data_IF_561899665659
#
_entry.id   IF_561899665659
#
_cell.length_a   1.000
_cell.length_b   1.000
_cell.length_c   1.000
_cell.angle_alpha   90.00
_cell.angle_beta   90.00
_cell.angle_gamma   90.00
#
_symmetry.space_group_name_H-M   'P 1'
#
loop_
_entity.id
_entity.type
_entity.pdbx_description
1 polymer ?
#
# COMPACT_ATOMS: atom_id res chain seq x y z
N UNK A 1 -0.96 21.65 59.43
CA UNK A 1 -2.24 21.11 58.46
C UNK A 1 -1.79 19.72 57.73
N UNK A 2 -1.97 18.92 58.43
CA UNK A 2 -3.61 17.70 58.42
C UNK A 2 -3.99 17.90 57.29
N UNK A 3 -4.40 17.07 56.34
CA UNK A 3 -4.62 15.81 56.56
C UNK A 3 -5.26 15.44 54.83
N UNK A 4 -5.02 14.26 54.10
CA UNK A 4 -6.12 13.39 53.38
C UNK A 4 -5.54 12.45 52.61
N UNK A 5 -5.41 11.16 53.09
CA UNK A 5 -5.38 9.74 52.35
C UNK A 5 -6.51 9.56 51.94
N UNK A 6 -6.64 9.27 50.84
CA UNK A 6 -8.32 7.84 50.94
C UNK A 6 -7.63 7.10 49.88
N UNK A 7 -7.82 5.60 50.38
CA UNK A 7 -7.69 4.16 50.00
C UNK A 7 -8.99 4.02 49.41
N UNK A 8 -8.92 2.55 48.54
CA UNK A 8 -9.70 1.65 48.63
C UNK A 8 -10.58 1.83 47.31
N UNK A 9 -10.68 0.08 47.25
CA UNK A 9 -11.28 -0.69 46.25
C UNK A 9 -11.20 -0.57 44.89
N UNK A 10 -11.61 -1.99 43.80
CA UNK A 10 -11.56 -2.95 44.48
C UNK A 10 -13.10 -4.28 43.42
N UNK A 11 -12.73 -5.20 42.92
CA UNK A 11 -13.58 -6.17 42.68
C UNK A 11 -13.70 -5.82 40.92
N UNK A 12 -13.13 -7.16 40.33
CA UNK A 12 -14.00 -8.04 39.57
C UNK A 12 -15.62 -7.74 38.96
N UNK A 13 -15.28 -8.23 37.32
CA UNK A 13 -16.89 -8.53 36.85
C UNK A 13 -16.43 -9.78 35.49
N UNK A 14 -17.19 -10.97 36.33
CA UNK A 14 -16.82 -12.04 35.54
C UNK A 14 -17.80 -11.80 34.29
N UNK A 15 -18.39 -12.10 33.33
CA UNK A 15 -19.76 -11.90 32.41
C UNK A 15 -19.47 -13.15 31.10
N UNK A 16 -19.74 -14.36 32.41
CA UNK A 16 -20.23 -15.49 31.32
C UNK A 16 -21.81 -14.82 30.52
N UNK A 17 -21.32 -15.08 29.30
CA UNK A 17 -22.35 -15.46 28.13
C UNK A 17 -22.61 -16.76 27.23
N UNK A 18 -23.66 -17.64 28.21
CA UNK A 18 -24.25 -18.87 27.68
C UNK A 18 -24.92 -18.25 26.17
N UNK A 19 -24.39 -19.45 25.12
CA UNK A 19 -25.11 -19.45 24.01
C UNK A 19 -25.23 -20.88 23.49
N UNK A 20 -26.18 -21.59 23.83
CA UNK A 20 -25.99 -22.64 23.71
C UNK A 20 -26.94 -22.99 22.39
N UNK A 21 -26.81 -24.45 21.46
CA UNK A 21 -27.33 -24.78 20.72
C UNK A 21 -26.94 -25.19 19.05
N UNK A 22 -27.01 -26.93 18.93
CA UNK A 22 -26.77 -27.74 17.79
C UNK A 22 -26.13 -27.78 16.52
N UNK A 23 -25.54 -28.87 16.24
CA UNK A 23 -26.10 -29.87 15.64
C UNK A 23 -24.99 -30.69 15.67
N UNK A 24 -24.45 -31.97 16.25
CA UNK A 24 -23.48 -32.73 15.37
C UNK A 24 -23.84 -33.67 13.76
N UNK A 25 -22.77 -33.47 12.82
CA UNK A 25 -22.88 -33.87 11.62
C UNK A 25 -21.75 -35.00 11.84
N UNK A 26 -21.83 -36.52 11.89
CA UNK A 26 -21.10 -37.63 11.77
C UNK A 26 -20.61 -38.01 10.78
N UNK A 27 -18.79 -38.55 10.93
CA UNK A 27 -18.42 -39.36 10.24
C UNK A 27 -18.21 -40.43 10.58
N UNK A 28 -18.80 -41.19 9.75
CA UNK A 28 -17.89 -43.13 9.06
C UNK A 28 -18.35 -43.30 7.68
N UNK A 29 -17.43 -43.54 6.50
CA UNK A 29 -17.31 -44.12 6.11
C UNK A 29 -17.86 -45.99 6.15
N UNK A 30 -18.29 -45.95 5.01
CA UNK A 30 -17.50 -47.37 3.98
C UNK A 30 -19.01 -47.97 2.87
N UNK A 31 -19.08 -48.22 1.64
CA UNK A 31 -19.01 -48.89 0.78
C UNK A 31 -19.31 -48.51 -0.58
N UNK A 32 -17.98 -49.04 -1.65
CA UNK A 32 -18.52 -48.90 -2.70
C UNK A 32 -19.59 -49.72 -3.43
N UNK A 33 -20.09 -50.10 -4.63
CA UNK A 33 -19.52 -50.61 -5.74
C UNK A 33 -19.75 -49.43 -7.13
N UNK A 34 -19.08 -50.07 -8.04
CA UNK A 34 -19.05 -50.54 -9.44
C UNK A 34 -20.18 -49.81 -10.70
N UNK A 35 -19.64 -48.87 -11.48
CA UNK A 35 -20.19 -48.53 -12.65
C UNK A 35 -19.61 -47.38 -13.45
N UNK A 36 -19.42 -47.52 -14.49
CA UNK A 36 -19.79 -46.62 -15.67
C UNK A 36 -18.58 -45.68 -16.09
N UNK A 37 -18.21 -45.76 -17.31
CA UNK A 37 -16.70 -44.70 -18.15
C UNK A 37 -17.41 -43.74 -17.80
N UNK A 38 -15.77 -43.06 -18.18
CA UNK A 38 -15.85 -41.27 -18.49
C UNK A 38 -15.70 -41.33 -20.30
N UNK A 39 -16.32 -40.16 -20.47
CA UNK A 39 -16.36 -39.65 -22.22
C UNK A 39 -15.40 -39.08 -22.35
N UNK A 40 -15.11 -38.95 -23.57
CA UNK A 40 -13.28 -37.93 -23.60
C UNK A 40 -13.68 -36.82 -23.89
N UNK A 41 -13.03 -35.99 -24.12
CA UNK A 41 -12.98 -34.83 -24.74
C UNK A 41 -13.62 -34.12 -25.90
N UNK A 42 -14.56 -32.73 -25.91
CA UNK A 42 -14.37 -32.21 -27.30
C UNK A 42 -14.12 -30.79 -26.67
N UNK A 43 -13.19 -30.13 -27.50
CA UNK A 43 -12.48 -28.50 -27.28
C UNK A 43 -13.23 -27.92 -27.98
N UNK A 44 -14.01 -26.71 -27.65
CA UNK A 44 -14.42 -26.10 -28.31
C UNK A 44 -13.55 -24.95 -28.31
N UNK A 45 -13.13 -24.55 -29.42
CA UNK A 45 -12.06 -23.01 -30.12
C UNK A 45 -13.55 -21.89 -29.99
N UNK A 46 -14.24 -21.73 -29.19
CA UNK A 46 -15.35 -20.80 -28.89
C UNK A 46 -15.18 -19.41 -29.04
N UNK A 47 -14.63 -18.88 -29.81
CA UNK A 47 -14.47 -16.80 -30.37
C UNK A 47 -13.40 -16.52 -29.20
N UNK A 48 -12.24 -16.28 -30.39
CA UNK A 48 -11.17 -15.33 -29.84
C UNK A 48 -12.44 -13.99 -29.64
N UNK A 49 -12.13 -13.91 -28.11
CA UNK A 49 -12.28 -12.21 -27.98
C UNK A 49 -11.27 -11.36 -28.15
N UNK A 50 -11.37 -11.57 -29.26
CA UNK A 50 -10.59 -10.12 -29.94
C UNK A 50 -10.35 -8.83 -29.45
N UNK A 51 -9.33 -8.99 -28.48
CA UNK A 51 -9.17 -7.75 -27.57
C UNK A 51 -9.41 -6.96 -28.12
N UNK A 52 -10.68 -5.96 -28.04
CA UNK A 52 -11.03 -4.57 -27.90
C UNK A 52 -10.24 -3.92 -27.92
N UNK A 53 -9.52 -3.24 -29.13
CA UNK A 53 -8.10 -2.53 -29.89
C UNK A 53 -8.68 -1.53 -28.87
N UNK A 54 -8.23 -1.13 -27.80
CA UNK A 54 -8.07 -0.18 -27.37
C UNK A 54 -8.24 1.29 -28.17
N UNK A 55 -9.02 1.88 -28.29
CA UNK A 55 -8.87 3.01 -29.24
C UNK A 55 -7.61 3.73 -28.63
N UNK A 56 -6.83 4.69 -29.36
CA UNK A 56 -6.07 5.34 -29.45
C UNK A 56 -5.93 5.99 -28.16
N UNK A 57 -4.99 5.15 -27.16
CA UNK A 57 -5.48 5.31 -25.56
C UNK A 57 -4.97 6.75 -25.27
N UNK A 58 -5.73 7.31 -24.63
CA UNK A 58 -5.63 8.54 -23.83
C UNK A 58 -3.66 8.85 -23.40
N UNK A 59 -2.93 9.79 -24.45
CA UNK A 59 -1.36 9.59 -24.12
C UNK A 59 -1.72 10.46 -22.51
N UNK A 60 -0.83 9.64 -21.19
CA UNK A 60 -0.93 10.11 -20.14
C UNK A 60 0.04 11.34 -19.93
N UNK A 61 -0.17 12.48 -18.94
CA UNK A 61 0.38 13.80 -18.60
C UNK A 61 1.77 12.89 -18.01
N UNK A 62 3.17 13.37 -18.63
CA UNK A 62 4.40 12.82 -17.66
C UNK A 62 5.10 14.30 -16.84
N UNK A 63 5.40 14.38 -16.18
CA UNK A 63 6.45 15.18 -15.18
C UNK A 63 7.27 13.97 -14.61
N UNK A 64 8.39 15.16 -14.40
CA UNK A 64 9.70 14.27 -14.06
C UNK A 64 10.54 15.35 -13.08
N UNK A 65 10.69 15.72 -12.06
CA UNK A 65 11.82 16.12 -11.42
C UNK A 65 13.30 15.69 -11.10
N UNK A 66 13.97 16.88 -10.62
CA UNK A 66 15.10 16.13 -10.56
C UNK A 66 15.87 17.40 -9.44
N UNK A 67 16.50 16.67 -8.25
CA UNK A 67 16.76 17.82 -7.59
C UNK A 67 17.30 17.17 -6.73
N UNK A 68 18.81 18.03 -6.84
CA UNK A 68 20.15 17.94 -6.02
C UNK A 68 20.49 18.30 -4.47
N UNK A 69 20.91 17.16 -3.75
CA UNK A 69 21.41 17.14 -2.51
C UNK A 69 22.94 17.11 -2.23
N UNK A 70 23.04 17.98 -1.13
CA UNK A 70 24.44 18.29 -1.01
C UNK A 70 25.61 16.89 -0.97
N UNK A 71 24.74 16.04 -0.36
CA UNK A 71 25.26 14.51 0.21
C UNK A 71 24.44 13.27 -0.24
N UNK A 72 25.00 12.30 -1.27
CA UNK A 72 24.38 11.11 -1.41
C UNK A 72 23.59 10.31 -0.36
N UNK A 73 24.02 10.28 0.83
CA UNK A 73 23.61 10.00 1.84
C UNK A 73 22.12 10.20 2.16
N UNK A 74 22.61 11.73 2.37
CA UNK A 74 20.79 12.83 1.71
C UNK A 74 19.79 12.54 1.63
N UNK A 75 20.58 12.34 0.02
CA UNK A 75 19.67 12.19 -1.24
C UNK A 75 19.21 10.85 -0.43
N UNK A 76 19.55 9.50 -0.18
CA UNK A 76 18.89 7.56 0.18
C UNK A 76 18.11 8.09 1.42
N UNK A 77 18.70 8.87 2.00
CA UNK A 77 17.45 9.13 3.85
C UNK A 77 16.38 10.28 3.11
N UNK A 78 16.12 10.71 1.87
CA UNK A 78 15.23 11.79 1.73
C UNK A 78 14.08 10.88 0.85
N UNK A 79 14.92 9.85 -0.05
CA UNK A 79 14.02 8.83 -0.81
C UNK A 79 13.43 7.82 0.06
N UNK A 80 14.24 7.49 1.48
CA UNK A 80 13.97 6.56 2.27
C UNK A 80 12.63 7.03 3.46
N UNK A 81 12.81 8.45 3.40
CA UNK A 81 11.05 9.37 3.78
C UNK A 81 10.28 9.40 2.97
N UNK A 82 10.07 9.54 1.68
CA UNK A 82 9.39 10.02 0.84
C UNK A 82 8.54 8.73 -0.01
N UNK A 83 9.53 7.56 -0.03
CA UNK A 83 8.73 6.28 -0.31
C UNK A 83 7.69 5.42 0.45
N UNK A 84 7.35 5.88 1.62
CA UNK A 84 5.93 5.18 1.79
C UNK A 84 5.35 6.00 1.56
N UNK A 85 4.85 6.92 1.17
CA UNK A 85 3.59 7.71 0.58
C UNK A 85 2.93 6.86 -0.72
N UNK A 86 3.40 5.92 -1.16
CA UNK A 86 1.68 5.33 -1.52
C UNK A 86 0.59 5.71 -1.42
N UNK A 87 0.10 6.48 -2.11
CA UNK A 87 -0.80 7.74 -2.29
C UNK A 87 -2.37 6.77 -2.59
N UNK A 88 -3.14 6.95 -1.67
CA UNK A 88 -4.17 5.77 -2.06
C UNK A 88 -5.00 5.59 -3.67
N UNK A 89 -4.24 6.91 -4.48
CA UNK A 89 -5.09 7.17 -5.70
C UNK A 89 -3.72 6.32 -7.05
N UNK A 90 -2.69 5.58 -6.33
CA UNK A 90 -2.41 5.29 -7.27
C UNK A 90 -2.46 4.24 -8.48
N UNK A 91 -3.77 4.20 -8.40
CA UNK A 91 -4.42 3.69 -9.55
C UNK A 91 -4.69 4.27 -11.03
N UNK A 92 -4.35 5.52 -10.43
CA UNK A 92 -4.36 6.98 -11.24
C UNK A 92 -3.56 7.77 -11.35
N UNK A 93 -3.10 7.91 -10.86
CA UNK A 93 -1.34 8.83 -10.74
C UNK A 93 0.06 7.93 -10.67
N UNK A 94 0.36 7.71 -11.38
CA UNK A 94 2.13 6.67 -10.86
C UNK A 94 2.80 7.69 -10.65
N UNK A 95 3.66 7.47 -9.42
CA UNK A 95 4.61 7.55 -8.89
C UNK A 95 6.39 6.64 -8.84
N UNK A 96 7.41 7.02 -9.69
CA UNK A 96 8.62 6.61 -9.42
C UNK A 96 9.39 7.47 -8.55
N UNK A 97 10.23 6.95 -7.63
CA UNK A 97 11.31 7.88 -7.08
C UNK A 97 12.44 6.75 -7.22
N UNK A 98 13.50 7.74 -7.72
CA UNK A 98 14.77 7.00 -7.65
C UNK A 98 15.90 7.79 -7.41
N UNK A 99 17.23 7.05 -6.80
CA UNK A 99 18.37 8.02 -6.52
C UNK A 99 19.45 7.61 -7.34
N UNK A 100 20.17 8.66 -7.86
CA UNK A 100 21.36 8.51 -8.55
C UNK A 100 22.31 9.37 -7.96
N UNK A 101 23.16 8.73 -7.03
CA UNK A 101 24.38 9.39 -6.78
C UNK A 101 23.44 10.65 -5.60
N UNK A 102 23.89 11.79 -6.06
CA UNK A 102 23.09 13.05 -5.33
C UNK A 102 22.06 13.56 -6.03
N UNK A 103 21.30 12.76 -6.86
CA UNK A 103 20.21 13.34 -7.51
C UNK A 103 19.11 12.06 -7.04
N UNK A 104 18.19 13.33 -6.48
CA UNK A 104 17.10 12.69 -6.32
C UNK A 104 15.86 13.02 -7.93
N UNK A 105 15.23 11.76 -8.39
CA UNK A 105 14.83 12.20 -9.62
C UNK A 105 13.29 11.31 -9.14
N UNK A 106 12.48 12.11 -9.82
CA UNK A 106 11.03 11.17 -9.21
C UNK A 106 10.63 11.82 -10.74
N UNK A 107 9.57 10.68 -10.92
CA UNK A 107 8.68 10.82 -12.07
C UNK A 107 7.04 10.36 -12.10
N UNK A 108 6.32 11.13 -12.06
CA UNK A 108 4.97 11.06 -12.64
C UNK A 108 3.93 10.71 -13.80
N UNK A 109 3.50 9.92 -13.73
CA UNK A 109 2.11 9.54 -14.96
C UNK A 109 0.87 9.55 -14.46
N UNK A 110 0.34 10.47 -15.00
CA UNK A 110 -1.13 10.58 -14.71
C UNK A 110 -2.24 11.07 -16.05
N UNK A 111 -3.35 10.33 -16.16
CA UNK A 111 -4.76 10.55 -17.03
C UNK A 111 -4.80 12.46 -16.79
N UNK A 112 -5.29 12.72 -15.59
CA UNK A 112 -5.74 13.89 -15.41
C UNK A 112 -4.15 14.66 -15.00
N UNK A 113 -4.32 15.86 -15.53
CA UNK A 113 -3.33 17.03 -15.27
C UNK A 113 -3.45 17.79 -13.81
N UNK A 114 -5.08 18.02 -13.44
CA UNK A 114 -5.19 18.08 -12.12
C UNK A 114 -4.62 17.38 -11.06
N UNK A 115 -4.68 16.42 -10.92
CA UNK A 115 -4.27 15.38 -10.29
C UNK A 115 -2.83 15.06 -10.30
N UNK A 116 -2.47 15.16 -11.43
CA UNK A 116 -0.65 15.52 -11.62
C UNK A 116 0.09 16.64 -10.85
N UNK A 117 -1.01 17.73 -10.77
CA UNK A 117 -0.62 18.96 -10.15
C UNK A 117 -0.92 19.01 -8.72
N UNK A 118 -1.77 18.33 -8.15
CA UNK A 118 -1.74 17.94 -6.75
C UNK A 118 -1.15 17.10 -6.39
N UNK A 119 -1.08 16.12 -6.98
CA UNK A 119 0.48 15.14 -6.80
C UNK A 119 1.80 15.83 -6.09
N UNK A 120 2.36 16.51 -7.45
CA UNK A 120 2.98 17.14 -7.34
C UNK A 120 3.45 18.05 -6.53
N UNK A 121 1.82 18.74 -6.06
CA UNK A 121 2.67 19.83 -5.11
C UNK A 121 2.51 19.09 -3.52
N UNK A 122 1.96 17.90 -3.44
CA UNK A 122 1.65 17.19 -2.30
C UNK A 122 3.01 16.83 -2.07
N UNK A 123 3.62 16.17 -2.87
CA UNK A 123 5.25 15.96 -2.71
C UNK A 123 6.28 16.82 -2.36
N UNK A 124 6.14 17.78 -3.24
CA UNK A 124 7.06 18.92 -2.76
C UNK A 124 6.48 19.76 -1.73
N UNK A 125 6.12 19.50 -0.76
CA UNK A 125 5.18 20.05 0.74
C UNK A 125 6.39 19.08 1.17
N UNK A 126 6.13 17.93 1.15
CA UNK A 126 6.76 16.56 2.08
C UNK A 126 8.10 16.51 1.90
N UNK A 127 8.77 16.88 0.83
CA UNK A 127 9.97 17.47 0.52
C UNK A 127 10.78 18.12 1.37
N UNK A 128 10.13 19.70 1.34
CA UNK A 128 10.23 20.44 2.14
C UNK A 128 10.34 20.24 3.63
N UNK A 129 9.67 19.32 4.22
CA UNK A 129 9.39 18.80 5.30
C UNK A 129 10.58 18.18 5.84
N UNK A 130 10.74 17.30 4.74
CA UNK A 130 12.34 16.04 5.12
C UNK A 130 13.79 17.64 4.87
N UNK A 131 13.69 17.99 4.05
CA UNK A 131 14.90 19.22 3.68
C UNK A 131 15.00 19.57 5.12
N UNK A 132 13.43 19.99 5.33
CA UNK A 132 13.83 21.24 7.08
C UNK A 132 14.31 19.84 8.12
N UNK A 133 13.81 19.03 8.26
CA UNK A 133 14.36 18.17 9.23
C UNK A 133 15.25 17.63 9.35
N UNK A 134 16.28 17.11 8.03
CA UNK A 134 17.54 16.68 8.13
C UNK A 134 18.72 18.46 8.60
N UNK A 135 18.09 19.49 7.91
CA UNK A 135 18.82 20.98 8.57
C UNK A 135 19.05 20.88 9.64
N UNK A 136 17.82 21.24 10.18
CA UNK A 136 17.62 20.85 11.85
C UNK A 136 17.99 19.86 12.86
N UNK A 137 18.05 18.72 12.16
CA UNK A 137 18.62 17.47 13.01
C UNK A 137 20.28 17.18 12.47
N UNK A 138 20.85 18.14 12.02
CA UNK A 138 22.36 18.04 11.66
C UNK A 138 22.51 16.99 10.57
N UNK A 139 23.61 17.02 10.35
CA UNK A 139 24.38 15.84 9.07
C UNK A 139 24.39 14.52 9.48
N UNK A 140 23.95 13.80 8.82
CA UNK A 140 23.58 12.10 8.84
C UNK A 140 25.10 11.07 9.86
N UNK A 141 24.34 11.06 10.76
CA UNK A 141 25.17 10.16 11.36
C UNK A 141 25.76 8.45 10.49
N UNK A 142 27.24 9.15 10.62
CA UNK A 142 27.91 7.76 9.68
C UNK A 142 27.40 6.11 10.62
N UNK A 143 26.85 5.69 9.68
CA UNK A 143 26.22 4.09 9.82
C UNK A 143 27.58 3.00 9.87
#
# INVERSE_FOLDING_TARGET
MRDADADAGGSTNCGDSQGDHSCPGGADTAAAPAGGAPPPHASGPGRDAKSVARGPGMRPHVFTLSMPFPTPLEAEIARGSLAPDAEPHQRVVGKNLAVSGRILAVRWEAEDCRLLRISVINFLDHLSLVVQTMQHFGPPVSR
#
